data_IF_479498103203
#
_entry.id   IF_479498103203
#
_cell.length_a   1.000
_cell.length_b   1.000
_cell.length_c   1.000
_cell.angle_alpha   90.00
_cell.angle_beta   90.00
_cell.angle_gamma   90.00
#
_symmetry.space_group_name_H-M   'P 1'
#
loop_
_entity.id
_entity.type
_entity.pdbx_description
1 polymer ?
#
# COMPACT_ATOMS: atom_id res chain seq x y z
N UNK A 1 -67.67 19.65 27.75
CA UNK A 1 -66.36 19.71 28.11
C UNK A 1 -65.88 18.24 28.05
N UNK A 2 -66.25 17.23 28.62
CA UNK A 2 -65.31 16.01 28.71
C UNK A 2 -64.79 15.52 27.82
N UNK A 3 -65.28 15.73 25.78
CA UNK A 3 -64.74 14.83 25.09
C UNK A 3 -63.14 15.50 24.32
N UNK A 4 -63.47 16.72 24.82
CA UNK A 4 -61.71 17.71 24.83
C UNK A 4 -60.35 16.95 25.80
N UNK A 5 -61.13 17.11 26.85
CA UNK A 5 -60.60 16.67 27.58
C UNK A 5 -59.78 14.94 27.62
N UNK A 6 -60.94 14.16 27.44
CA UNK A 6 -60.36 13.19 26.51
C UNK A 6 -59.23 12.79 25.46
N UNK A 7 -59.64 13.29 24.52
CA UNK A 7 -58.64 13.40 23.48
C UNK A 7 -57.44 14.63 23.89
N UNK A 8 -57.12 15.34 24.55
CA UNK A 8 -56.06 15.58 25.03
C UNK A 8 -55.34 14.49 26.01
N UNK A 9 -55.95 13.93 27.06
CA UNK A 9 -55.24 12.64 27.28
C UNK A 9 -54.85 11.46 26.66
N UNK A 10 -55.53 11.11 25.74
CA UNK A 10 -55.16 10.25 24.85
C UNK A 10 -53.80 10.81 23.75
N UNK A 11 -53.69 11.98 23.48
CA UNK A 11 -52.71 12.69 22.99
C UNK A 11 -51.60 12.43 23.39
N UNK A 12 -51.56 12.64 24.91
CA UNK A 12 -50.88 12.49 25.82
C UNK A 12 -49.99 11.04 25.71
N UNK A 13 -50.68 10.26 25.94
CA UNK A 13 -50.75 8.85 25.88
C UNK A 13 -49.83 8.23 24.61
N UNK A 14 -50.38 8.61 23.40
CA UNK A 14 -49.92 8.29 22.33
C UNK A 14 -48.50 8.79 21.82
N UNK A 15 -48.38 9.93 22.70
CA UNK A 15 -46.97 11.11 22.36
C UNK A 15 -45.17 9.86 22.92
N UNK A 16 -45.68 8.58 23.70
CA UNK A 16 -44.46 7.94 24.11
C UNK A 16 -44.03 6.84 23.09
N UNK A 17 -43.98 7.12 21.78
CA UNK A 17 -43.14 6.16 20.98
C UNK A 17 -41.17 6.35 21.40
N UNK A 18 -41.04 5.57 22.35
CA UNK A 18 -39.42 5.66 23.04
C UNK A 18 -38.60 5.58 21.25
N UNK A 19 -37.89 5.89 21.07
CA UNK A 19 -36.93 5.55 19.68
C UNK A 19 -36.07 4.52 20.76
N UNK A 20 -36.04 3.72 20.26
CA UNK A 20 -34.94 2.47 20.46
C UNK A 20 -33.31 3.17 19.59
N UNK A 21 -32.45 3.90 20.79
CA UNK A 21 -31.55 4.57 20.44
C UNK A 21 -30.34 3.17 20.24
N UNK A 22 -29.22 3.32 19.41
CA UNK A 22 -27.94 2.13 19.37
C UNK A 22 -27.12 2.16 21.35
N UNK A 23 -27.05 1.07 21.50
CA UNK A 23 -26.66 0.65 22.46
C UNK A 23 -25.10 0.77 22.90
N UNK A 24 -24.51 1.21 23.69
CA UNK A 24 -23.00 1.02 23.98
C UNK A 24 -22.72 -0.64 23.63
N UNK A 25 -23.40 -1.32 23.92
CA UNK A 25 -22.82 -3.07 23.75
C UNK A 25 -22.89 -3.23 22.38
N UNK A 26 -24.20 -2.95 21.71
CA UNK A 26 -23.78 -2.96 20.05
C UNK A 26 -22.44 -2.40 19.75
N UNK A 27 -22.02 -1.26 19.77
CA UNK A 27 -20.86 -0.86 19.32
C UNK A 27 -19.71 -1.46 20.39
N UNK A 28 -19.82 -2.07 20.98
CA UNK A 28 -18.45 -2.65 21.79
C UNK A 28 -18.33 -4.26 20.65
N UNK A 29 -19.28 -4.59 20.28
CA UNK A 29 -19.76 -5.76 19.81
C UNK A 29 -19.16 -5.75 18.13
N UNK A 30 -19.57 -4.81 17.50
CA UNK A 30 -19.59 -3.96 16.09
C UNK A 30 -17.61 -4.14 16.07
N UNK A 31 -16.93 -3.43 17.17
CA UNK A 31 -15.47 -3.08 17.12
C UNK A 31 -14.83 -4.49 17.44
N UNK A 32 -15.51 -5.05 18.38
CA UNK A 32 -14.76 -6.04 18.68
C UNK A 32 -14.48 -7.19 17.10
N UNK A 33 -15.56 -7.20 16.42
CA UNK A 33 -15.69 -8.18 15.32
C UNK A 33 -14.70 -7.51 14.10
N UNK A 34 -14.53 -6.04 13.71
CA UNK A 34 -13.47 -5.74 13.03
C UNK A 34 -12.30 -5.17 13.45
N UNK A 35 -12.14 -5.65 14.80
CA UNK A 35 -10.35 -6.19 15.26
C UNK A 35 -10.01 -7.67 14.71
N UNK A 36 -10.73 -8.63 15.33
CA UNK A 36 -10.99 -10.05 14.53
C UNK A 36 -10.51 -10.22 13.43
N UNK A 37 -11.34 -9.53 12.66
CA UNK A 37 -10.98 -8.94 11.11
C UNK A 37 -9.79 -8.48 10.31
N UNK A 38 -9.27 -7.51 10.88
CA UNK A 38 -8.57 -6.81 10.85
C UNK A 38 -6.89 -8.01 11.09
N UNK A 39 -7.31 -8.44 12.16
CA UNK A 39 -5.87 -9.24 12.82
C UNK A 39 -5.77 -10.35 11.68
N UNK A 40 -6.31 -11.21 10.80
CA UNK A 40 -6.69 -11.81 10.12
C UNK A 40 -5.74 -11.09 8.43
N UNK A 41 -6.62 -9.67 8.21
CA UNK A 41 -6.12 -9.62 7.10
C UNK A 41 -4.71 -8.59 6.81
N UNK A 42 -4.75 -7.73 8.09
CA UNK A 42 -2.98 -7.21 7.95
C UNK A 42 -2.05 -7.96 7.81
N UNK A 43 -2.11 -8.87 8.49
CA UNK A 43 -0.87 -9.87 8.23
C UNK A 43 -0.28 -10.51 6.36
N UNK A 44 -1.14 -10.31 6.15
CA UNK A 44 -1.81 -11.05 4.69
C UNK A 44 -1.68 -9.83 4.05
N UNK A 45 -1.75 -8.32 4.13
CA UNK A 45 -1.61 -7.38 3.36
C UNK A 45 0.10 -7.00 3.54
N UNK A 46 0.56 -7.03 4.61
CA UNK A 46 1.80 -6.51 4.58
C UNK A 46 2.81 -7.58 3.57
N UNK A 47 2.25 -9.10 3.93
CA UNK A 47 3.03 -9.74 3.51
C UNK A 47 2.93 -9.46 1.91
N UNK A 48 2.18 -9.28 1.13
CA UNK A 48 1.76 -9.25 -0.31
C UNK A 48 2.55 -7.95 -0.80
N UNK A 49 2.36 -6.67 -0.12
CA UNK A 49 3.47 -5.25 -0.05
C UNK A 49 4.96 -5.85 -0.33
N UNK A 50 5.50 -6.58 0.93
CA UNK A 50 7.13 -6.79 0.80
C UNK A 50 7.07 -7.47 -0.69
N UNK A 51 6.22 -8.81 -1.00
CA UNK A 51 6.58 -9.80 -1.91
C UNK A 51 6.76 -8.38 -3.52
N UNK A 52 5.54 -7.44 -3.39
CA UNK A 52 5.50 -6.69 -4.29
C UNK A 52 6.41 -5.56 -4.39
N UNK A 53 7.39 -5.23 -3.23
CA UNK A 53 8.22 -4.76 -3.65
C UNK A 53 9.12 -5.45 -4.07
N UNK A 54 9.84 -6.26 -3.17
CA UNK A 54 10.55 -7.40 -3.85
C UNK A 54 10.48 -7.39 -5.44
N UNK A 55 9.61 -7.95 -5.99
CA UNK A 55 9.18 -8.17 -7.58
C UNK A 55 9.48 -7.08 -8.07
N UNK A 56 9.34 -5.67 -7.72
CA UNK A 56 9.46 -4.42 -8.49
C UNK A 56 10.98 -4.49 -8.40
N UNK A 57 11.64 -4.61 -7.33
CA UNK A 57 12.95 -4.29 -7.03
C UNK A 57 14.15 -5.37 -7.70
N UNK A 58 13.46 -6.37 -8.36
CA UNK A 58 13.74 -7.93 -9.03
C UNK A 58 14.04 -6.93 -10.79
N UNK A 59 12.18 -7.01 -10.73
CA UNK A 59 11.88 -6.49 -12.33
C UNK A 59 12.97 -5.36 -12.34
N UNK A 60 13.30 -4.51 -11.92
CA UNK A 60 14.02 -3.05 -11.88
C UNK A 60 15.56 -3.61 -12.36
N UNK A 61 16.18 -4.63 -11.31
CA UNK A 61 17.37 -4.92 -11.39
C UNK A 61 17.68 -5.46 -13.34
N UNK A 62 16.64 -6.16 -13.53
CA UNK A 62 16.29 -6.68 -14.62
C UNK A 62 16.70 -5.73 -15.77
N UNK A 63 15.78 -4.54 -15.41
CA UNK A 63 15.60 -3.59 -16.14
C UNK A 63 17.24 -2.55 -16.36
N UNK A 64 17.74 -2.45 -15.28
CA UNK A 64 19.09 -1.93 -15.09
C UNK A 64 19.92 -2.95 -16.24
N UNK A 65 19.78 -4.34 -16.08
CA UNK A 65 20.91 -5.35 -16.49
C UNK A 65 20.67 -4.90 -18.21
N UNK A 66 19.79 -5.36 -18.46
CA UNK A 66 19.29 -4.47 -20.13
C UNK A 66 19.73 -3.60 -20.82
N UNK A 67 19.62 -2.55 -19.83
CA UNK A 67 20.51 -1.62 -20.28
C UNK A 67 21.61 -1.31 -19.99
N UNK A 68 22.73 -1.87 -19.63
CA UNK A 68 23.96 -2.21 -19.24
C UNK A 68 24.47 -3.14 -20.84
N UNK A 69 23.39 -3.96 -21.20
CA UNK A 69 23.36 -4.78 -22.39
C UNK A 69 23.81 -3.89 -22.99
N UNK A 70 22.53 -3.12 -23.67
CA UNK A 70 22.34 -2.28 -24.48
C UNK A 70 23.60 -0.95 -25.00
N UNK A 71 23.91 -0.63 -23.67
CA UNK A 71 25.24 0.03 -23.50
C UNK A 71 26.51 -0.96 -24.40
N UNK A 72 26.44 -1.74 -24.13
CA UNK A 72 28.06 -2.32 -24.21
C UNK A 72 27.54 -2.96 -26.12
N UNK A 73 26.24 -3.40 -26.75
CA UNK A 73 25.79 -3.40 -27.80
C UNK A 73 26.11 -2.48 -28.55
N UNK A 74 26.05 -1.23 -28.27
CA UNK A 74 26.59 0.09 -29.15
C UNK A 74 27.62 0.18 -28.93
N UNK A 75 28.68 -0.52 -28.78
CA UNK A 75 29.98 -0.63 -28.91
C UNK A 75 30.98 0.17 -27.85
N UNK A 76 30.39 0.45 -27.05
CA UNK A 76 30.45 0.81 -25.68
C UNK A 76 31.43 0.10 -25.11
N UNK A 77 32.50 0.44 -23.98
CA UNK A 77 33.37 0.02 -22.93
C UNK A 77 31.82 -0.70 -21.46
N UNK A 78 32.66 -1.53 -21.04
CA UNK A 78 32.07 -2.20 -19.86
C UNK A 78 31.19 -1.23 -18.72
N UNK A 79 30.56 -0.91 -18.69
CA UNK A 79 30.39 0.52 -17.62
C UNK A 79 30.46 -0.01 -16.23
N UNK A 80 31.28 0.90 -15.31
CA UNK A 80 31.72 0.49 -14.14
C UNK A 80 30.95 1.14 -13.66
N UNK A 81 30.00 2.23 -13.47
CA UNK A 81 29.00 2.91 -12.85
C UNK A 81 27.56 3.52 -13.69
N UNK A 82 26.68 3.52 -12.70
CA UNK A 82 25.56 3.81 -13.52
C UNK A 82 25.42 5.19 -14.29
N UNK A 83 26.24 6.19 -13.77
CA UNK A 83 26.69 7.17 -13.90
C UNK A 83 27.00 7.39 -16.00
N UNK A 84 27.42 6.00 -16.20
CA UNK A 84 28.01 5.92 -17.61
C UNK A 84 26.99 5.84 -18.53
N UNK A 85 25.33 5.60 -18.20
CA UNK A 85 24.39 5.23 -18.41
C UNK A 85 23.75 6.24 -18.73
N UNK A 86 23.59 7.30 -18.16
CA UNK A 86 23.04 8.30 -17.87
C UNK A 86 22.86 8.99 -18.89
N UNK A 87 21.01 9.68 -19.60
CA UNK A 87 21.23 10.05 -20.62
C UNK A 87 20.48 9.19 -21.52
N UNK A 88 20.52 8.37 -22.20
CA UNK A 88 20.27 7.64 -23.35
C UNK A 88 19.89 5.84 -22.88
N UNK A 89 20.43 5.59 -22.00
CA UNK A 89 20.07 4.28 -21.46
C UNK A 89 19.23 4.61 -19.89
N UNK A 90 19.59 5.52 -19.10
CA UNK A 90 19.02 5.66 -17.82
C UNK A 90 18.76 7.12 -17.32
N UNK A 91 17.33 7.50 -17.13
CA UNK A 91 17.05 8.70 -16.37
C UNK A 91 17.75 9.07 -15.19
N UNK A 92 18.25 10.46 -14.98
CA UNK A 92 18.97 10.60 -13.75
C UNK A 92 18.37 9.97 -12.57
N UNK A 93 16.92 9.84 -12.37
CA UNK A 93 16.30 9.87 -11.40
C UNK A 93 16.48 7.80 -11.36
N UNK A 94 16.30 6.99 -12.58
CA UNK A 94 17.04 5.65 -12.07
C UNK A 94 18.07 5.30 -11.82
N UNK A 95 18.98 6.37 -11.96
CA UNK A 95 20.57 6.19 -11.48
C UNK A 95 20.58 6.52 -10.23
N UNK A 96 20.21 7.29 -9.72
CA UNK A 96 19.87 7.87 -8.39
C UNK A 96 18.95 6.31 -7.70
N UNK A 97 17.87 5.73 -8.27
CA UNK A 97 17.17 4.63 -7.77
C UNK A 97 18.62 3.29 -7.53
N UNK A 98 18.93 3.18 -8.54
CA UNK A 98 19.99 2.50 -8.92
C UNK A 98 21.03 2.82 -7.72
N UNK A 99 21.52 3.67 -7.54
CA UNK A 99 22.90 3.78 -6.36
C UNK A 99 22.51 3.61 -5.16
N UNK A 100 21.10 3.51 -4.74
CA UNK A 100 20.65 3.25 -3.13
C UNK A 100 20.66 1.62 -3.20
N UNK A 101 20.35 0.99 -4.50
CA UNK A 101 20.01 -0.74 -3.98
C UNK A 101 20.75 -1.80 -4.60
N UNK A 102 21.45 -0.86 -5.87
CA UNK A 102 22.33 -2.07 -6.93
C UNK A 102 23.75 -1.27 -6.85
N UNK A 103 24.64 -1.86 -7.68
CA UNK A 103 26.12 -1.85 -7.89
C UNK A 103 26.20 -2.74 -9.10
N UNK A 104 27.18 -2.22 -9.78
CA UNK A 104 27.68 -2.48 -11.03
C UNK A 104 29.15 -3.18 -10.24
N UNK A 105 29.49 -4.68 -11.08
CA UNK A 105 30.49 -5.23 -11.09
C UNK A 105 31.04 -6.20 -12.08
N UNK A 106 31.81 -5.77 -13.10
CA UNK A 106 31.90 -6.28 -14.36
C UNK A 106 31.18 -6.32 -14.83
N UNK A 107 29.71 -5.58 -15.10
CA UNK A 107 28.98 -5.59 -15.83
C UNK A 107 27.70 -6.11 -15.60
N UNK A 108 27.59 -6.66 -14.14
CA UNK A 108 26.48 -7.26 -13.93
C UNK A 108 25.64 -6.39 -12.65
N UNK A 109 24.51 -6.32 -12.97
CA UNK A 109 24.23 -5.68 -11.73
C UNK A 109 23.83 -6.35 -10.58
N UNK A 110 24.38 -6.22 -9.48
CA UNK A 110 24.11 -6.95 -8.08
C UNK A 110 23.03 -5.81 -7.04
N UNK A 111 23.14 -6.30 -6.08
CA UNK A 111 22.22 -5.93 -5.44
C UNK A 111 22.97 -5.50 -3.86
N UNK A 112 22.75 -4.08 -3.75
CA UNK A 112 23.84 -3.62 -2.27
C UNK A 112 23.40 -4.89 -1.17
N UNK A 113 22.04 -4.81 -0.78
CA UNK A 113 21.66 -5.42 0.61
C UNK A 113 21.51 -6.75 0.64
N UNK A 114 21.56 -7.13 -0.40
CA UNK A 114 21.53 -8.87 -0.47
C UNK A 114 22.85 -9.50 -0.19
N UNK A 115 23.15 -9.87 1.54
CA UNK A 115 24.09 -10.58 2.05
C UNK A 115 23.56 -12.21 1.70
#
# INVERSE_FOLDING_TARGET
MKKKMKKYLLNILAKSRRQEGFTLIEMVVVIAIIVILMVLIVPNMLNQKEKAETRTSDAFKTTLQTQVEMYKDDGHDTPSKFEDLQGEFLTKDQVKKANKSFKLENGKVTDINKK
#
